data_IF_562965152384
#
_entry.id   IF_562965152384
#
_cell.length_a   1.000
_cell.length_b   1.000
_cell.length_c   1.000
_cell.angle_alpha   90.00
_cell.angle_beta   90.00
_cell.angle_gamma   90.00
#
_symmetry.space_group_name_H-M   'P 1'
#
loop_
_entity.id
_entity.type
_entity.pdbx_description
1 polymer ?
#
# COMPACT_ATOMS: atom_id res chain seq x y z
N UNK A 1 -25.22 -36.83 -8.44
CA UNK A 1 -24.00 -35.32 -8.96
C UNK A 1 -23.57 -34.96 -8.17
N UNK A 2 -21.77 -35.30 -8.46
CA UNK A 2 -21.53 -34.44 -6.80
C UNK A 2 -20.32 -33.53 -8.07
N UNK A 3 -20.60 -32.51 -7.29
CA UNK A 3 -19.76 -31.31 -8.12
C UNK A 3 -18.55 -31.13 -6.94
N UNK A 4 -17.37 -31.07 -7.54
CA UNK A 4 -16.38 -30.92 -7.45
C UNK A 4 -16.07 -30.14 -7.20
N UNK A 5 -16.42 -28.87 -5.75
CA UNK A 5 -15.15 -27.83 -5.38
C UNK A 5 -14.06 -27.56 -5.82
N UNK A 6 -13.65 -27.24 -6.59
CA UNK A 6 -12.46 -27.09 -6.97
C UNK A 6 -12.25 -25.69 -6.20
N UNK A 7 -10.99 -26.62 -5.20
CA UNK A 7 -10.27 -25.43 -4.07
C UNK A 7 -9.45 -24.16 -5.09
N UNK A 8 -9.98 -23.44 -4.96
CA UNK A 8 -8.97 -22.32 -5.81
C UNK A 8 -7.23 -21.54 -5.22
N UNK A 9 -7.42 -22.19 -3.82
CA UNK A 9 -6.51 -22.01 -3.21
C UNK A 9 -5.05 -22.92 -3.36
N UNK A 10 -5.16 -23.14 -4.49
CA UNK A 10 -3.81 -24.29 -4.83
C UNK A 10 -3.39 -23.75 -6.47
N UNK A 11 -3.62 -23.07 -7.48
CA UNK A 11 -3.42 -22.58 -8.48
C UNK A 11 -2.84 -21.09 -8.78
N UNK A 12 -2.49 -20.70 -7.69
CA UNK A 12 -1.50 -19.48 -7.47
C UNK A 12 -0.25 -19.58 -6.53
N UNK A 13 0.68 -19.98 -7.15
CA UNK A 13 1.86 -20.03 -6.63
C UNK A 13 1.92 -18.49 -5.94
N UNK A 14 2.45 -18.21 -4.57
CA UNK A 14 2.76 -16.90 -4.24
C UNK A 14 3.85 -16.24 -4.53
N UNK A 15 4.49 -16.53 -5.64
CA UNK A 15 5.00 -15.83 -6.53
C UNK A 15 4.92 -15.36 -7.33
N UNK A 16 3.91 -15.56 -7.67
CA UNK A 16 3.19 -15.03 -9.38
C UNK A 16 2.16 -14.01 -8.69
N UNK A 17 1.80 -13.91 -7.27
CA UNK A 17 0.64 -12.86 -6.94
C UNK A 17 1.55 -11.87 -6.45
N UNK A 18 2.89 -12.56 -5.86
CA UNK A 18 3.75 -10.65 -5.19
C UNK A 18 4.67 -10.74 -6.16
N UNK A 19 4.89 -10.74 -7.55
CA UNK A 19 5.47 -10.12 -8.95
C UNK A 19 4.39 -9.33 -8.98
N UNK A 20 3.15 -9.65 -9.37
CA UNK A 20 1.66 -9.41 -9.76
C UNK A 20 1.66 -7.89 -8.93
N UNK A 21 1.43 -8.05 -7.57
CA UNK A 21 1.35 -7.06 -6.26
C UNK A 21 3.18 -6.11 -6.49
N UNK A 22 3.81 -6.49 -7.16
CA UNK A 22 4.73 -5.52 -6.91
C UNK A 22 5.26 -4.63 -8.56
N UNK A 23 4.47 -5.01 -9.15
CA UNK A 23 4.56 -4.50 -10.62
C UNK A 23 3.32 -3.67 -10.54
N UNK A 24 2.25 -3.56 -10.08
CA UNK A 24 1.16 -2.91 -9.44
C UNK A 24 1.49 -1.71 -8.49
N UNK A 25 2.41 -1.84 -7.67
CA UNK A 25 2.79 -1.02 -6.64
C UNK A 25 4.02 -0.23 -7.70
N UNK A 26 4.91 -0.63 -8.63
CA UNK A 26 5.90 0.42 -9.21
C UNK A 26 5.08 1.26 -10.31
N UNK A 27 3.61 0.71 -10.69
CA UNK A 27 2.97 1.73 -11.03
C UNK A 27 2.18 2.91 -10.46
N UNK A 28 1.59 1.96 -9.05
CA UNK A 28 1.10 2.83 -8.49
C UNK A 28 2.11 4.57 -8.19
N UNK A 29 3.84 4.21 -7.75
CA UNK A 29 4.92 5.11 -7.59
C UNK A 29 4.95 6.02 -8.89
N UNK A 30 5.15 5.86 -9.86
CA UNK A 30 5.56 5.93 -11.23
C UNK A 30 5.22 8.03 -11.42
N UNK A 31 4.06 8.16 -10.94
CA UNK A 31 3.60 9.74 -10.64
C UNK A 31 4.00 10.41 -9.75
N UNK A 32 4.29 9.87 -8.46
CA UNK A 32 5.35 10.28 -7.30
C UNK A 32 6.38 10.51 -7.52
N UNK A 33 7.12 9.22 -8.42
CA UNK A 33 8.94 9.42 -8.84
C UNK A 33 8.91 10.71 -9.82
N UNK A 34 7.99 10.75 -10.84
CA UNK A 34 8.18 11.78 -11.85
C UNK A 34 7.78 13.49 -11.56
N UNK A 35 7.59 13.66 -9.97
CA UNK A 35 7.22 14.79 -9.14
C UNK A 35 8.85 15.36 -8.75
N UNK A 36 9.51 14.01 -8.12
CA UNK A 36 10.12 14.22 -7.33
C UNK A 36 11.95 13.99 -7.85
N UNK A 37 11.84 13.38 -8.99
CA UNK A 37 12.66 13.77 -10.19
C UNK A 37 13.19 14.63 -10.59
N UNK A 38 11.93 15.19 -11.64
CA UNK A 38 11.67 16.67 -11.59
C UNK A 38 12.33 17.89 -10.63
N UNK A 39 12.08 17.49 -9.29
CA UNK A 39 12.24 18.56 -8.44
C UNK A 39 13.69 18.22 -8.12
N UNK A 40 14.53 17.23 -8.84
CA UNK A 40 15.58 16.81 -7.78
C UNK A 40 15.35 16.25 -6.63
N UNK A 41 14.89 16.20 -6.15
CA UNK A 41 14.63 15.65 -4.46
C UNK A 41 15.55 14.28 -4.35
N UNK A 42 16.43 14.08 -3.57
CA UNK A 42 16.39 12.44 -3.20
C UNK A 42 15.87 11.95 -2.32
N UNK A 43 14.79 10.67 -2.83
CA UNK A 43 14.23 9.98 -2.34
C UNK A 43 14.56 8.27 -2.29
N UNK A 44 13.96 7.58 -1.19
CA UNK A 44 13.77 6.06 -1.65
C UNK A 44 12.14 6.06 -1.91
N UNK A 45 12.09 4.74 -2.31
CA UNK A 45 10.70 4.00 -2.38
C UNK A 45 11.18 2.95 -1.69
N UNK A 46 9.75 2.21 -0.93
CA UNK A 46 9.65 0.87 -0.47
C UNK A 46 8.63 0.12 -1.06
N UNK A 47 8.69 -0.97 -1.33
CA UNK A 47 6.81 -1.68 -1.95
C UNK A 47 7.27 -2.77 -0.44
N UNK A 48 6.36 -2.91 0.10
CA UNK A 48 5.42 -3.88 1.46
C UNK A 48 4.48 -4.63 0.49
N UNK A 49 4.24 -6.08 1.00
CA UNK A 49 2.86 -6.68 0.73
C UNK A 49 2.24 -7.03 2.15
N UNK A 50 0.76 -6.89 2.41
CA UNK A 50 0.66 -6.89 3.81
C UNK A 50 -0.78 -5.78 4.00
N UNK A 51 -0.93 -5.74 5.25
CA UNK A 51 -2.15 -4.89 5.38
C UNK A 51 -1.48 -3.32 5.59
N UNK A 52 -2.14 -2.60 4.15
CA UNK A 52 -1.56 -0.92 4.04
C UNK A 52 -0.95 -0.57 5.34
N UNK A 53 -2.04 -0.04 6.64
CA UNK A 53 -1.60 0.82 7.69
C UNK A 53 -0.64 0.41 8.38
N UNK A 54 -0.75 -0.99 8.67
CA UNK A 54 0.56 -2.19 9.59
C UNK A 54 2.05 -1.89 9.03
N UNK A 55 2.05 -2.17 7.65
CA UNK A 55 3.23 -2.20 6.92
C UNK A 55 3.72 -0.31 6.90
N UNK A 56 2.71 0.51 6.73
CA UNK A 56 3.02 2.21 6.68
C UNK A 56 3.99 1.93 8.37
N UNK A 57 3.25 1.93 9.10
CA UNK A 57 4.06 1.67 10.82
C UNK A 57 5.23 1.22 10.84
N UNK A 58 5.11 -0.33 10.63
CA UNK A 58 5.89 -0.77 10.70
C UNK A 58 7.61 0.06 10.08
N UNK A 59 7.10 0.20 8.67
CA UNK A 59 8.15 0.87 8.20
C UNK A 59 8.74 2.26 8.65
N UNK A 60 8.08 3.00 9.23
CA UNK A 60 8.16 4.10 9.72
C UNK A 60 8.84 3.82 11.45
N UNK A 61 8.30 2.97 11.83
CA UNK A 61 9.20 2.47 13.11
C UNK A 61 10.76 1.71 12.99
N UNK A 62 10.79 1.51 11.84
CA UNK A 62 11.96 0.35 11.67
C UNK A 62 12.66 1.37 10.96
N UNK A 63 12.21 2.48 10.65
CA UNK A 63 13.24 3.65 9.89
C UNK A 63 13.04 4.92 10.66
N UNK A 64 12.67 4.88 11.43
CA UNK A 64 12.68 6.20 12.45
C UNK A 64 12.08 7.35 12.13
N UNK A 65 11.19 7.08 11.20
CA UNK A 65 10.19 8.45 10.37
C UNK A 65 10.04 9.59 11.28
N UNK A 66 10.29 10.41 11.17
CA UNK A 66 9.67 11.79 11.90
C UNK A 66 8.27 12.21 11.78
N UNK A 67 7.67 11.47 10.97
CA UNK A 67 6.31 12.17 10.02
C UNK A 67 6.35 11.74 9.07
N UNK A 68 4.57 11.35 9.01
CA UNK A 68 4.24 10.48 7.54
C UNK A 68 3.24 11.50 7.37
N UNK A 69 3.25 11.50 5.54
CA UNK A 69 2.43 12.46 4.93
C UNK A 69 1.64 11.27 3.95
N UNK A 70 0.18 11.54 4.45
CA UNK A 70 -0.62 10.65 3.22
C UNK A 70 -2.01 11.70 2.46
N UNK A 71 -2.09 11.08 1.63
CA UNK A 71 -3.46 11.84 1.11
C UNK A 71 -4.09 10.87 2.03
N UNK A 72 -5.77 11.92 2.35
CA UNK A 72 -6.67 11.87 3.57
C UNK A 72 -7.57 11.05 2.23
N UNK A 73 -7.93 10.69 1.32
CA UNK A 73 -8.34 9.55 0.62
C UNK A 73 -7.47 8.55 -0.57
N UNK A 74 -8.03 7.87 -1.06
CA UNK A 74 -7.42 6.85 -2.00
C UNK A 74 -7.77 7.25 -3.16
N UNK A 75 -7.72 6.60 -3.84
CA UNK A 75 -8.18 6.72 -5.65
C UNK A 75 -9.57 6.17 -5.31
N UNK A 76 -10.26 5.94 -4.99
CA UNK A 76 -11.60 4.77 -4.84
C UNK A 76 -12.40 5.28 -4.05
N UNK A 77 -11.93 6.72 -3.37
CA UNK A 77 -12.80 7.61 -2.30
C UNK A 77 -14.25 7.73 -2.46
N UNK A 78 -15.63 6.79 -1.48
CA UNK A 78 -16.71 7.83 -1.72
C UNK A 78 -16.43 9.19 -1.02
N UNK A 79 -17.07 9.78 -1.95
CA UNK A 79 -17.09 11.72 -1.56
C UNK A 79 -17.86 11.60 -0.42
N UNK A 80 -18.33 11.11 0.56
CA UNK A 80 -19.10 11.14 1.43
C UNK A 80 -18.46 10.69 2.31
N UNK A 81 -17.04 10.14 2.92
CA UNK A 81 -16.18 10.34 3.63
C UNK A 81 -15.05 10.95 3.89
N UNK A 82 -14.80 11.91 4.87
CA UNK A 82 -14.07 12.89 4.92
C UNK A 82 -11.80 12.11 5.41
N UNK A 83 -12.45 11.56 5.79
CA UNK A 83 -10.92 10.46 5.89
C UNK A 83 -10.98 8.89 5.21
N UNK A 84 -10.23 8.52 4.42
CA UNK A 84 -10.14 7.09 4.22
C UNK A 84 -9.47 5.97 4.95
N UNK A 85 -9.92 5.07 4.70
CA UNK A 85 -10.13 3.92 5.65
C UNK A 85 -8.72 3.09 6.26
N UNK A 86 -7.51 3.73 4.87
CA UNK A 86 -6.27 3.74 5.48
C UNK A 86 -5.38 4.72 6.22
N UNK A 87 -6.05 6.12 5.91
CA UNK A 87 -5.73 6.98 6.70
C UNK A 87 -6.26 7.20 8.01
N UNK A 88 -7.37 7.24 7.70
CA UNK A 88 -8.37 6.80 9.20
C UNK A 88 -7.36 5.84 10.69
N UNK A 89 -6.72 4.40 10.11
CA UNK A 89 -6.13 3.41 10.54
C UNK A 89 -4.80 3.49 11.15
N UNK A 90 -4.13 4.51 9.99
CA UNK A 90 -2.75 5.08 10.44
C UNK A 90 -3.27 5.93 11.65
N UNK A 91 -3.78 6.92 11.36
CA UNK A 91 -4.39 8.05 12.23
C UNK A 91 -4.23 7.22 13.77
N UNK A 92 -5.49 6.04 13.89
CA UNK A 92 -5.27 5.58 15.19
C UNK A 92 -4.34 5.26 15.68
N UNK A 93 -3.31 4.38 14.93
CA UNK A 93 -2.70 3.43 15.45
C UNK A 93 -0.85 3.95 15.71
N UNK A 94 -0.56 5.59 14.95
CA UNK A 94 0.30 6.02 15.10
C UNK A 94 0.47 6.72 16.42
N UNK A 95 -0.58 7.14 16.83
CA UNK A 95 -0.89 7.84 18.46
C UNK A 95 -0.98 6.75 19.56
N UNK A 96 -0.30 5.83 19.42
CA UNK A 96 -0.37 4.47 20.59
C UNK A 96 1.07 4.26 20.62
#
# INVERSE_FOLDING_TARGET
>A
WSVATVNVKLLFDQQVIDDYQREQGLQALQSARAVLDAAQLPYQYHISIGRPAEAILQYAAAQEVSLIIMGAQGKEGLTQWLLGSVAERVLRLSVA
#
